data_IF_203299855198
#
_entry.id   IF_203299855198
#
_cell.length_a   1.000
_cell.length_b   1.000
_cell.length_c   1.000
_cell.angle_alpha   90.00
_cell.angle_beta   90.00
_cell.angle_gamma   90.00
#
_symmetry.space_group_name_H-M   'P 1'
#
loop_
_entity.id
_entity.type
_entity.pdbx_description
1 polymer ?
#
# COMPACT_ATOMS: atom_id res chain seq x y z
N UNK A 1 22.75 15.89 -3.25
CA UNK A 1 22.43 14.12 -3.21
C UNK A 1 21.53 13.33 -2.78
N UNK A 2 20.34 13.78 -2.21
CA UNK A 2 19.62 13.19 -0.83
C UNK A 2 18.16 12.78 -2.05
N UNK A 3 17.69 13.45 -2.93
CA UNK A 3 16.60 13.43 -4.23
C UNK A 3 16.92 12.28 -4.79
N UNK A 4 18.03 11.62 -5.20
CA UNK A 4 17.81 10.27 -5.71
C UNK A 4 17.28 8.91 -5.00
N UNK A 5 17.69 8.76 -3.78
CA UNK A 5 17.46 7.79 -2.49
C UNK A 5 15.96 7.78 -1.97
N UNK A 6 15.50 9.42 -2.09
CA UNK A 6 13.76 9.33 -1.71
C UNK A 6 12.84 8.66 -2.79
N UNK A 7 13.14 9.21 -3.87
CA UNK A 7 12.72 8.35 -4.90
C UNK A 7 12.71 7.04 -5.57
N UNK A 8 13.96 6.49 -5.00
CA UNK A 8 14.23 4.85 -5.31
C UNK A 8 13.07 4.53 -4.17
N UNK A 9 13.09 4.75 -2.71
CA UNK A 9 12.22 4.67 -1.53
C UNK A 9 11.03 4.57 -2.39
N UNK A 10 10.10 5.54 -2.98
CA UNK A 10 9.08 5.82 -3.41
C UNK A 10 8.21 4.95 -4.22
N UNK A 11 9.23 4.97 -5.07
CA UNK A 11 8.92 3.52 -6.31
C UNK A 11 8.99 2.42 -5.54
N UNK A 12 9.72 1.80 -4.85
CA UNK A 12 9.74 1.00 -4.19
C UNK A 12 8.52 0.91 -3.61
N UNK A 13 8.04 1.65 -2.58
CA UNK A 13 6.48 1.52 -1.54
C UNK A 13 5.42 1.54 -2.72
N UNK A 14 5.50 2.20 -3.85
CA UNK A 14 4.51 2.36 -4.60
C UNK A 14 4.13 0.91 -5.53
N UNK A 15 5.42 0.36 -5.19
CA UNK A 15 5.58 -1.58 -6.15
C UNK A 15 4.97 -1.86 -5.27
N UNK A 16 4.79 -2.22 -4.14
CA UNK A 16 5.04 -3.02 -3.26
C UNK A 16 2.99 -2.85 -2.78
N UNK A 17 2.85 -1.56 -3.08
CA UNK A 17 0.90 -1.14 -3.00
C UNK A 17 0.15 -1.66 -4.14
N UNK A 18 1.04 -1.12 -5.63
CA UNK A 18 0.71 -1.89 -6.52
C UNK A 18 0.76 -3.56 -6.86
N UNK A 19 1.51 -3.90 -5.87
CA UNK A 19 1.68 -5.76 -5.91
C UNK A 19 0.45 -6.07 -4.62
N UNK A 20 0.22 -5.45 -4.26
CA UNK A 20 -1.16 -5.90 -3.15
C UNK A 20 -2.38 -5.39 -4.02
N UNK A 21 -2.47 -4.18 -4.76
CA UNK A 21 -3.85 -3.81 -5.57
C UNK A 21 -3.94 -4.88 -6.46
N UNK A 22 -3.20 -5.55 -7.50
CA UNK A 22 -2.68 -6.70 -8.36
C UNK A 22 -3.27 -7.62 -8.04
N UNK A 23 -2.90 -8.22 -6.65
CA UNK A 23 -3.09 -9.11 -5.73
C UNK A 23 -5.27 -9.56 -5.65
N UNK A 24 -5.74 -8.34 -5.41
CA UNK A 24 -6.85 -8.30 -4.96
C UNK A 24 -7.67 -7.88 -6.29
N UNK A 25 -7.32 -7.60 -7.33
CA UNK A 25 -7.70 -7.69 -9.15
C UNK A 25 -7.89 -8.87 -9.15
N UNK A 26 -7.04 -9.99 -8.82
CA UNK A 26 -6.98 -11.31 -9.89
C UNK A 26 -8.24 -12.08 -8.35
N UNK A 27 -8.60 -13.03 -9.46
CA UNK A 27 -9.71 -14.42 -8.68
C UNK A 27 -9.67 -15.44 -7.81
N UNK A 28 -7.96 -15.27 -8.07
CA UNK A 28 -7.90 -16.60 -6.89
C UNK A 28 -6.91 -15.75 -5.94
N UNK A 29 -6.66 -14.44 -5.66
CA UNK A 29 -6.05 -13.64 -5.32
C UNK A 29 -6.39 -13.55 -3.41
N UNK A 30 -5.79 -13.56 -2.89
CA UNK A 30 -5.76 -13.60 -1.09
C UNK A 30 -6.70 -12.36 -0.77
N UNK A 31 -8.09 -11.44 -0.85
CA UNK A 31 -8.97 -10.57 -0.91
C UNK A 31 -9.20 -10.26 0.93
N UNK A 32 -8.67 -11.71 1.32
CA UNK A 32 -8.90 -11.34 3.21
C UNK A 32 -8.25 -10.17 3.92
N UNK A 33 -9.18 -9.30 4.56
CA UNK A 33 -9.21 -7.94 5.20
C UNK A 33 -7.74 -7.88 5.93
N UNK A 34 -7.71 -9.03 6.59
CA UNK A 34 -6.53 -9.45 8.17
C UNK A 34 -5.23 -9.92 6.90
N UNK A 35 -4.85 -10.30 5.68
CA UNK A 35 -4.24 -10.52 5.18
C UNK A 35 -3.61 -8.95 4.45
N UNK A 36 -4.77 -8.69 3.61
CA UNK A 36 -3.66 -7.42 3.04
C UNK A 36 -3.63 -6.50 4.03
N UNK A 37 -4.28 -5.93 5.29
CA UNK A 37 -3.70 -5.36 6.11
C UNK A 37 -2.39 -5.69 6.83
N UNK A 38 -2.35 -7.20 6.91
CA UNK A 38 -0.31 -7.13 7.12
C UNK A 38 0.47 -7.29 6.00
N UNK A 39 -0.01 -7.52 5.02
CA UNK A 39 1.13 -6.75 3.82
C UNK A 39 1.32 -5.54 3.74
N UNK A 40 0.48 -4.58 4.23
CA UNK A 40 -0.14 -3.13 4.30
C UNK A 40 1.24 -2.54 5.41
N UNK A 41 0.80 -3.57 6.47
CA UNK A 41 1.88 -3.19 7.71
C UNK A 41 3.08 -3.87 7.14
N UNK A 42 3.65 -4.77 6.82
CA UNK A 42 4.99 -5.09 6.03
C UNK A 42 5.74 -4.01 5.79
N UNK A 43 4.60 -3.15 4.33
CA UNK A 43 5.27 -2.44 3.34
C UNK A 43 5.50 -1.15 4.38
N UNK A 44 4.84 -1.06 5.11
CA UNK A 44 4.84 0.26 6.08
C UNK A 44 6.42 0.40 7.06
N UNK A 45 6.65 -0.86 7.69
CA UNK A 45 8.04 -0.84 8.68
C UNK A 45 8.79 -1.33 7.47
N UNK A 46 8.93 -1.77 6.02
CA UNK A 46 9.78 -1.70 5.24
C UNK A 46 10.43 -0.53 4.94
N UNK A 47 9.55 0.90 4.73
CA UNK A 47 9.53 2.13 4.48
C UNK A 47 8.98 3.22 5.15
N UNK A 48 9.80 2.89 6.37
CA UNK A 48 9.21 3.80 7.90
C UNK A 48 9.79 5.51 7.15
N UNK A 49 10.12 5.87 6.48
CA UNK A 49 10.68 6.92 6.49
C UNK A 49 9.71 7.52 5.18
N UNK A 50 9.02 7.07 4.45
CA UNK A 50 7.94 7.66 3.00
C UNK A 50 6.38 7.05 3.83
N UNK A 51 6.21 6.38 4.85
CA UNK A 51 5.06 5.74 4.89
C UNK A 51 3.89 7.03 5.39
N UNK A 52 4.75 8.18 6.00
CA UNK A 52 3.67 9.28 6.59
C UNK A 52 3.64 10.62 5.60
N UNK A 53 4.11 10.15 4.34
CA UNK A 53 3.75 10.84 3.15
C UNK A 53 2.68 10.13 2.09
N UNK A 54 2.51 9.06 2.60
CA UNK A 54 1.58 8.38 2.12
C UNK A 54 0.13 7.71 2.50
N UNK A 55 -1.09 8.42 2.39
CA UNK A 55 -2.15 8.12 3.11
C UNK A 55 -2.77 6.98 2.48
N UNK A 56 -2.85 5.59 2.77
CA UNK A 56 -3.39 4.14 2.23
C UNK A 56 -5.22 4.17 2.73
N UNK A 57 -5.82 3.90 1.96
CA UNK A 57 -7.56 4.08 2.29
C UNK A 57 -7.47 2.36 1.47
N UNK A 58 -8.51 1.67 2.32
CA UNK A 58 -9.01 0.13 1.78
C UNK A 58 -10.68 -0.06 1.87
N UNK A 59 -10.88 -0.27 0.85
CA UNK A 59 -12.31 -0.68 0.44
C UNK A 59 -12.42 -1.97 1.01
N UNK A 60 -12.86 -2.20 2.08
CA UNK A 60 -13.52 -2.80 2.96
C UNK A 60 -15.14 -3.43 3.00
N UNK A 61 -15.53 -4.32 2.29
CA UNK A 61 -16.77 -5.16 2.39
C UNK A 61 -17.32 -5.83 3.70
N UNK A 62 -17.37 -5.37 4.61
CA UNK A 62 -17.95 -5.72 6.03
C UNK A 62 -19.19 -6.93 6.13
N UNK A 63 -19.61 -7.42 5.02
CA UNK A 63 -20.50 -8.82 4.76
C UNK A 63 -19.08 -9.71 4.75
N UNK A 64 -18.82 -9.57 3.62
CA UNK A 64 -17.46 -10.72 3.13
C UNK A 64 -15.94 -10.95 3.93
N UNK A 65 -15.69 -9.68 5.05
CA UNK A 65 -14.44 -9.12 5.13
C UNK A 65 -13.40 -8.99 3.92
N UNK A 66 -13.49 -8.86 3.04
CA UNK A 66 -12.72 -9.25 1.86
C UNK A 66 -12.46 -7.29 1.45
N UNK A 67 -11.34 -7.27 0.69
CA UNK A 67 -10.90 -6.05 0.66
C UNK A 67 -11.27 -5.77 -1.09
N UNK A 68 -11.97 -4.89 -1.21
CA UNK A 68 -12.44 -5.07 -2.75
C UNK A 68 -11.19 -4.13 -3.72
N UNK A 69 -11.13 -2.97 -2.99
CA UNK A 69 -10.01 -2.20 -3.52
C UNK A 69 -8.92 -1.20 -2.69
N UNK A 70 -7.88 -1.10 -3.16
CA UNK A 70 -7.04 -0.19 -2.10
C UNK A 70 -6.66 0.97 -3.18
N UNK A 71 -6.49 2.01 -2.06
CA UNK A 71 -6.43 3.51 -2.63
C UNK A 71 -5.02 3.84 -2.05
N UNK A 72 -4.71 5.06 -2.64
CA UNK A 72 -3.23 5.61 -1.96
C UNK A 72 -2.91 6.26 -2.63
N UNK A 73 -2.75 7.83 -1.90
CA UNK A 73 -2.55 8.94 -2.06
C UNK A 73 -1.49 9.25 -1.66
N UNK A 74 -0.47 10.03 -2.21
CA UNK A 74 0.86 11.15 -2.07
C UNK A 74 0.68 12.59 -1.38
N UNK A 75 0.92 12.15 -0.03
CA UNK A 75 0.79 13.55 -0.38
C UNK A 75 2.08 14.40 -0.15
N UNK A 76 2.38 15.05 -1.22
CA UNK A 76 3.32 15.89 -1.64
C UNK A 76 4.00 17.18 -0.33
N UNK A 77 2.66 17.28 0.14
CA UNK A 77 3.26 18.89 0.31
C UNK A 77 4.03 18.66 2.17
N UNK A 78 4.18 17.10 2.73
CA UNK A 78 5.07 16.89 3.41
C UNK A 78 6.56 16.49 2.63
N UNK A 79 7.19 16.62 1.66
CA UNK A 79 8.16 15.78 0.88
C UNK A 79 9.05 17.21 0.95
#
# INVERSE_FOLDING_TARGET
KEQGIKNRLEQGYEEQLNLIKQSLSKPRGIKKVDKVQQRIGRAKQKYPSIHHLYNITLDIDIATKIVKNIYWQKDEVKA
#
